data_IF_593890656336
#
_entry.id   IF_593890656336
#
_cell.length_a   1.000
_cell.length_b   1.000
_cell.length_c   1.000
_cell.angle_alpha   90.00
_cell.angle_beta   90.00
_cell.angle_gamma   90.00
#
_symmetry.space_group_name_H-M   'P 1'
#
loop_
_entity.id
_entity.type
_entity.pdbx_description
1 polymer ?
#
# COMPACT_ATOMS: atom_id res chain seq x y z
N UNK A 1 61.96 -20.54 -4.62
CA UNK A 1 61.07 -19.73 -3.77
C UNK A 1 60.25 -20.11 -3.05
N UNK A 2 59.04 -21.37 -3.71
CA UNK A 2 57.83 -22.06 -3.01
C UNK A 2 58.16 -22.72 -2.41
N UNK A 3 59.11 -23.55 -2.29
CA UNK A 3 59.27 -24.59 -1.21
C UNK A 3 60.34 -23.99 0.26
N UNK A 4 60.50 -22.61 0.55
CA UNK A 4 61.02 -22.43 1.56
C UNK A 4 59.65 -21.44 2.51
N UNK A 5 58.71 -20.96 1.80
CA UNK A 5 57.52 -20.51 2.09
C UNK A 5 56.46 -21.59 2.57
N UNK A 6 56.76 -22.70 2.42
CA UNK A 6 56.08 -24.10 3.21
C UNK A 6 55.46 -23.99 4.27
N UNK A 7 56.21 -23.96 5.20
CA UNK A 7 56.58 -24.50 6.96
C UNK A 7 55.64 -23.21 7.51
N UNK A 8 56.01 -21.92 6.54
CA UNK A 8 55.54 -20.55 7.21
C UNK A 8 54.06 -20.45 6.98
N UNK A 9 53.56 -21.32 5.66
CA UNK A 9 52.25 -21.31 5.65
C UNK A 9 51.25 -22.31 6.56
N UNK A 10 51.95 -23.55 6.55
CA UNK A 10 51.34 -24.58 7.27
C UNK A 10 51.62 -24.17 9.03
N UNK A 11 52.23 -23.08 9.59
CA UNK A 11 52.40 -22.60 10.71
C UNK A 11 51.25 -21.37 10.75
N UNK A 12 50.88 -20.64 9.43
CA UNK A 12 49.54 -19.65 9.49
C UNK A 12 48.31 -20.64 9.50
N UNK A 13 48.12 -21.86 8.66
CA UNK A 13 47.02 -22.85 8.66
C UNK A 13 46.59 -23.03 10.13
N UNK A 14 47.67 -23.53 10.59
CA UNK A 14 47.23 -24.10 12.05
C UNK A 14 47.00 -23.06 13.02
N UNK A 15 47.46 -21.86 13.01
CA UNK A 15 47.25 -20.78 13.58
C UNK A 15 45.87 -20.08 13.28
N UNK A 16 45.44 -19.94 12.35
CA UNK A 16 43.83 -20.05 12.09
C UNK A 16 43.21 -20.58 12.26
N UNK A 17 43.62 -22.29 12.76
CA UNK A 17 42.37 -23.34 12.85
C UNK A 17 42.68 -23.21 14.72
N UNK A 18 43.55 -23.10 15.18
CA UNK A 18 43.56 -22.66 16.75
C UNK A 18 42.64 -21.76 17.25
N UNK A 19 42.88 -20.53 16.13
CA UNK A 19 42.03 -19.33 16.68
C UNK A 19 40.50 -19.32 16.54
N UNK A 20 40.02 -19.89 15.18
CA UNK A 20 38.74 -20.33 15.05
C UNK A 20 38.54 -21.35 16.06
N UNK A 21 38.95 -22.44 16.58
CA UNK A 21 38.47 -23.00 17.46
C UNK A 21 38.27 -22.66 18.96
N UNK A 22 39.33 -21.10 19.14
CA UNK A 22 39.46 -20.94 20.43
C UNK A 22 37.93 -19.95 20.16
N UNK A 23 37.99 -18.88 19.54
CA UNK A 23 37.08 -17.87 19.14
C UNK A 23 35.52 -18.59 19.12
N UNK A 24 35.39 -19.81 19.01
CA UNK A 24 33.91 -20.57 18.71
C UNK A 24 33.26 -19.41 17.75
N UNK A 25 33.69 -19.23 16.81
CA UNK A 25 33.26 -18.83 15.63
C UNK A 25 32.19 -19.61 15.22
N UNK A 26 31.05 -19.92 15.98
CA UNK A 26 29.72 -20.74 15.07
C UNK A 26 29.27 -20.04 13.88
N UNK A 27 29.43 -20.55 12.69
CA UNK A 27 29.34 -20.19 11.69
C UNK A 27 27.82 -20.21 10.93
N UNK A 28 27.15 -20.44 12.29
CA UNK A 28 25.70 -20.30 12.18
C UNK A 28 25.50 -19.01 12.25
N UNK A 29 25.47 -18.21 11.53
CA UNK A 29 24.92 -16.48 11.38
C UNK A 29 24.03 -17.35 10.46
N UNK A 30 22.58 -17.32 10.86
CA UNK A 30 21.41 -17.66 10.20
C UNK A 30 21.44 -15.69 9.79
N UNK A 31 21.47 -15.95 8.53
CA UNK A 31 21.08 -14.45 8.04
C UNK A 31 19.76 -13.71 8.72
N UNK A 32 19.82 -12.90 9.13
CA UNK A 32 18.78 -11.84 10.01
C UNK A 32 17.82 -11.38 8.74
N UNK A 33 16.79 -10.80 8.84
CA UNK A 33 16.02 -10.15 7.89
C UNK A 33 16.45 -8.88 7.37
N UNK A 34 17.29 -7.88 8.83
CA UNK A 34 17.83 -6.89 8.74
C UNK A 34 19.10 -6.93 7.69
N UNK A 35 19.70 -7.67 7.39
CA UNK A 35 20.80 -8.78 7.06
C UNK A 35 20.57 -8.42 5.50
N UNK A 36 19.25 -9.35 5.18
CA UNK A 36 18.33 -9.58 4.19
C UNK A 36 18.30 -8.14 3.55
N UNK A 37 17.29 -7.32 3.89
CA UNK A 37 17.07 -5.92 3.88
C UNK A 37 18.53 -5.12 3.32
N UNK A 38 19.41 -5.02 3.93
CA UNK A 38 20.66 -4.67 3.86
C UNK A 38 21.62 -4.91 2.55
N UNK A 39 21.27 -6.13 2.03
CA UNK A 39 21.50 -6.79 1.00
C UNK A 39 20.98 -6.51 0.08
N UNK A 40 19.60 -6.52 -0.42
CA UNK A 40 18.73 -6.17 -1.12
C UNK A 40 19.39 -4.43 -1.53
N UNK A 41 19.35 -3.67 -0.68
CA UNK A 41 19.79 -2.32 -0.79
C UNK A 41 21.04 -2.25 -1.25
N UNK A 42 21.92 -3.05 -1.05
CA UNK A 42 23.60 -2.78 -1.32
C UNK A 42 22.85 -3.38 -2.75
N UNK A 43 22.54 -3.96 -3.81
CA UNK A 43 22.60 -4.67 -4.83
C UNK A 43 21.92 -4.04 -5.45
N UNK A 44 21.18 -2.60 -4.91
CA UNK A 44 20.20 -1.40 -5.86
C UNK A 44 21.24 -0.68 -6.30
N UNK A 45 22.26 -0.27 -5.23
CA UNK A 45 23.11 0.78 -5.39
C UNK A 45 24.20 0.33 -6.02
N UNK A 46 24.41 -0.80 -6.39
CA UNK A 46 25.24 -1.70 -6.86
C UNK A 46 24.99 -1.63 -8.53
N UNK A 47 23.69 -1.60 -8.66
CA UNK A 47 22.65 -1.29 -9.91
C UNK A 47 22.84 -2.70 -10.45
N UNK A 48 22.95 -4.15 -9.71
CA UNK A 48 22.44 -5.27 -9.95
C UNK A 48 21.07 -5.64 -9.75
N UNK A 49 20.25 -4.62 -9.69
CA UNK A 49 18.66 -4.61 -9.21
C UNK A 49 18.11 -3.47 -9.96
N UNK A 50 16.86 -3.51 -10.53
CA UNK A 50 16.41 -2.43 -10.81
C UNK A 50 15.57 -1.75 -9.27
N UNK A 51 14.64 -0.71 -9.44
CA UNK A 51 14.26 -0.16 -8.36
C UNK A 51 12.94 -0.85 -8.09
N UNK A 52 12.46 -1.72 -8.40
CA UNK A 52 10.72 -2.38 -8.67
C UNK A 52 11.07 -3.69 -8.47
N UNK A 53 12.37 -4.07 -8.62
CA UNK A 53 12.48 -5.46 -8.28
C UNK A 53 13.03 -5.79 -6.86
N UNK A 54 13.98 -4.46 -6.14
CA UNK A 54 14.18 -4.34 -4.95
C UNK A 54 13.12 -3.89 -4.14
N UNK A 55 11.95 -3.40 -4.14
CA UNK A 55 11.11 -3.01 -3.74
C UNK A 55 10.25 -4.47 -3.51
N UNK A 56 10.48 -5.00 -4.57
CA UNK A 56 9.27 -6.59 -4.53
C UNK A 56 9.98 -7.58 -3.30
N UNK A 57 10.84 -7.35 -3.51
CA UNK A 57 11.74 -8.13 -2.72
C UNK A 57 11.66 -8.09 -1.17
N UNK A 58 11.85 -6.24 -1.02
CA UNK A 58 11.55 -5.92 0.49
C UNK A 58 10.22 -6.44 1.02
N UNK A 59 9.43 -6.07 0.00
CA UNK A 59 7.81 -6.52 0.54
C UNK A 59 7.89 -7.39 1.11
N UNK A 60 8.17 -9.01 0.12
CA UNK A 60 8.55 -9.84 -0.21
C UNK A 60 8.80 -10.59 1.29
N UNK A 61 10.06 -10.32 1.68
CA UNK A 61 10.78 -10.26 3.60
C UNK A 61 9.95 -9.48 4.24
N UNK A 62 9.43 -8.51 4.24
CA UNK A 62 8.20 -8.05 4.84
C UNK A 62 7.13 -8.54 5.26
N UNK A 63 6.52 -8.88 4.44
CA UNK A 63 5.40 -9.87 4.36
C UNK A 63 5.18 -10.92 5.01
N UNK A 64 6.07 -11.90 5.93
CA UNK A 64 6.30 -12.66 6.75
C UNK A 64 5.64 -12.20 8.42
N UNK A 65 6.48 -11.18 8.22
CA UNK A 65 6.18 -10.87 9.62
C UNK A 65 4.56 -9.99 10.03
N UNK A 66 3.92 -9.69 8.54
CA UNK A 66 2.48 -8.56 8.96
C UNK A 66 1.68 -9.38 9.32
N UNK A 67 0.93 -9.02 10.22
CA UNK A 67 -0.52 -9.18 11.36
C UNK A 67 -1.82 -9.02 9.93
N UNK A 68 -2.57 -9.63 10.13
CA UNK A 68 -4.18 -9.50 9.54
C UNK A 68 -4.47 -7.86 10.19
N UNK A 69 -4.05 -7.69 11.49
CA UNK A 69 -5.07 -5.90 11.77
C UNK A 69 -3.94 -5.10 11.48
N UNK A 70 -2.73 -5.36 10.39
CA UNK A 70 -1.93 -4.17 9.89
C UNK A 70 -2.99 -3.76 8.66
N UNK A 71 -3.51 -4.85 7.93
CA UNK A 71 -3.94 -4.65 6.08
C UNK A 71 -5.63 -4.60 6.48
N UNK A 72 -6.23 -5.06 7.32
CA UNK A 72 -7.81 -5.33 7.71
C UNK A 72 -8.25 -3.97 7.14
N UNK A 73 -9.78 -3.96 6.62
CA UNK A 73 -10.62 -2.92 6.34
C UNK A 73 -11.56 -3.24 7.82
N UNK A 74 -12.03 -1.67 8.38
CA UNK A 74 -12.20 -1.86 9.81
C UNK A 74 -13.50 -2.26 9.64
N UNK A 75 -14.02 -2.56 10.47
CA UNK A 75 -16.00 -2.54 10.53
C UNK A 75 -16.49 -1.24 9.96
N UNK A 76 -16.07 -0.32 10.66
CA UNK A 76 -16.67 0.84 10.36
C UNK A 76 -16.81 1.44 8.68
N UNK A 77 -15.40 0.73 7.88
CA UNK A 77 -15.60 0.88 6.48
C UNK A 77 -16.21 -0.10 6.01
N UNK A 78 -16.70 -1.06 6.52
CA UNK A 78 -17.22 -2.67 5.67
C UNK A 78 -18.64 -1.92 5.22
N UNK A 79 -19.04 -2.46 4.02
CA UNK A 79 -20.54 -2.56 3.61
C UNK A 79 -20.57 -3.86 3.65
N UNK A 80 -21.92 -4.09 4.36
CA UNK A 80 -23.06 -5.18 4.04
C UNK A 80 -24.07 -5.16 3.86
N UNK A 81 -24.78 -6.38 3.83
CA UNK A 81 -26.31 -6.14 3.78
C UNK A 81 -26.72 -6.93 4.79
N UNK A 82 -28.04 -6.73 5.15
CA UNK A 82 -28.68 -7.70 6.45
C UNK A 82 -29.11 -8.78 5.37
N UNK A 83 -29.46 -9.90 6.32
CA UNK A 83 -30.22 -11.72 6.11
C UNK A 83 -31.28 -11.23 5.36
N UNK A 84 -32.22 -10.43 5.97
CA UNK A 84 -33.14 -10.08 5.71
C UNK A 84 -33.62 -9.21 4.46
N UNK A 85 -32.62 -8.64 3.94
CA UNK A 85 -32.85 -7.82 2.66
C UNK A 85 -33.53 -8.95 1.71
N UNK A 86 -34.32 -7.77 1.32
CA UNK A 86 -34.80 -8.23 -0.38
C UNK A 86 -33.77 -8.17 -1.83
N UNK A 87 -33.63 -8.72 -2.51
CA UNK A 87 -33.23 -8.97 -4.01
C UNK A 87 -32.95 -7.68 -4.32
N UNK A 88 -33.56 -6.49 -4.07
CA UNK A 88 -33.97 -5.26 -4.74
C UNK A 88 -33.07 -4.74 -3.95
N UNK A 89 -32.98 -4.53 -2.46
CA UNK A 89 -32.09 -3.71 -1.54
C UNK A 89 -30.69 -4.18 -1.89
N UNK A 90 -30.86 -5.48 -1.91
CA UNK A 90 -29.42 -5.85 -2.25
C UNK A 90 -28.35 -5.74 -3.72
N UNK A 91 -29.12 -5.46 -4.47
CA UNK A 91 -29.39 -4.82 -6.13
C UNK A 91 -28.46 -3.41 -5.97
N UNK A 92 -29.50 -2.63 -4.93
CA UNK A 92 -29.52 -0.95 -5.19
C UNK A 92 -28.06 -1.17 -3.87
N UNK A 93 -27.52 -2.06 -3.33
CA UNK A 93 -26.47 -2.16 -2.23
C UNK A 93 -25.46 -2.25 -3.29
N UNK A 94 -25.53 -3.37 -3.76
CA UNK A 94 -24.16 -3.36 -5.01
C UNK A 94 -23.78 -2.78 -6.07
N UNK A 95 -24.84 -2.26 -6.15
CA UNK A 95 -24.41 -0.74 -7.43
C UNK A 95 -24.31 0.31 -7.19
N UNK A 96 -24.21 0.80 -5.33
CA UNK A 96 -24.05 2.11 -4.67
C UNK A 96 -22.64 1.75 -4.88
N UNK A 97 -22.30 0.47 -3.89
CA UNK A 97 -20.60 0.28 -2.96
C UNK A 97 -19.57 -0.13 -4.50
N UNK A 98 -20.35 -0.55 -5.40
CA UNK A 98 -19.14 -1.34 -6.61
C UNK A 98 -18.84 -2.61 -6.15
N UNK A 99 -18.62 -2.93 -4.59
CA UNK A 99 -18.16 -4.54 -4.53
C UNK A 99 -18.26 -5.66 -5.30
N UNK A 100 -17.64 -6.44 -5.34
CA UNK A 100 -17.93 -7.89 -5.90
C UNK A 100 -18.66 -8.54 -5.33
N UNK A 101 -18.24 -8.33 -3.48
CA UNK A 101 -18.91 -9.19 -2.83
C UNK A 101 -19.07 -8.30 -1.42
N UNK A 102 -20.33 -8.77 -0.90
CA UNK A 102 -20.91 -8.47 0.30
C UNK A 102 -21.12 -8.89 1.95
N UNK A 103 -20.60 -8.58 2.65
CA UNK A 103 -20.95 -9.63 4.13
C UNK A 103 -22.17 -9.32 4.16
N UNK A 104 -23.03 -10.63 4.39
CA UNK A 104 -24.28 -10.62 5.05
C UNK A 104 -24.22 -10.71 6.08
N UNK A 105 -24.98 -10.41 7.46
CA UNK A 105 -25.12 -10.08 8.69
C UNK A 105 -26.47 -10.25 9.06
N UNK A 106 -26.69 -10.88 10.44
CA UNK A 106 -27.40 -10.29 11.26
C UNK A 106 -27.57 -9.62 12.68
N UNK A 107 -28.82 -8.81 12.73
CA UNK A 107 -28.67 -7.76 13.48
C UNK A 107 -28.08 -6.73 13.38
N UNK A 108 -26.56 -7.01 13.32
CA UNK A 108 -25.54 -5.76 13.23
C UNK A 108 -24.51 -6.40 12.23
N UNK A 109 -23.32 -5.88 11.87
CA UNK A 109 -22.01 -6.04 11.53
C UNK A 109 -21.26 -7.04 12.23
N UNK A 110 -21.31 -6.87 13.53
CA UNK A 110 -21.00 -7.95 14.60
C UNK A 110 -21.03 -9.28 14.29
N UNK A 111 -22.18 -9.60 13.89
CA UNK A 111 -22.27 -10.94 13.55
C UNK A 111 -22.57 -11.62 11.87
N UNK A 112 -21.34 -11.32 11.34
CA UNK A 112 -21.65 -11.80 9.89
C UNK A 112 -22.25 -13.39 9.52
N UNK A 113 -22.63 -13.67 8.78
CA UNK A 113 -23.34 -15.06 8.90
C UNK A 113 -22.95 -15.35 7.07
N UNK A 114 -22.45 -14.55 6.22
CA UNK A 114 -22.38 -15.19 5.08
C UNK A 114 -21.68 -14.31 4.12
N UNK A 115 -21.01 -14.49 3.06
CA UNK A 115 -20.51 -13.75 2.03
C UNK A 115 -21.63 -13.80 0.78
N UNK A 116 -22.22 -12.55 0.48
CA UNK A 116 -22.72 -13.02 -0.94
C UNK A 116 -22.33 -12.47 -2.04
N UNK A 117 -22.15 -13.09 -3.48
CA UNK A 117 -21.00 -12.78 -4.41
C UNK A 117 -21.97 -11.92 -5.52
N UNK A 118 -21.96 -11.10 -6.14
CA UNK A 118 -22.57 -10.48 -6.98
C UNK A 118 -22.78 -11.25 -8.58
N UNK A 119 -21.86 -11.60 -9.06
CA UNK A 119 -22.11 -13.01 -9.99
C UNK A 119 -23.05 -13.83 -9.57
N UNK A 120 -22.57 -14.51 -8.46
CA UNK A 120 -23.86 -15.80 -8.04
C UNK A 120 -25.57 -14.72 -7.86
N UNK A 121 -25.32 -13.36 -7.18
CA UNK A 121 -26.62 -13.04 -7.16
C UNK A 121 -27.26 -12.50 -8.58
N UNK A 122 -26.67 -12.17 -9.34
CA UNK A 122 -27.47 -11.15 -10.35
C UNK A 122 -27.70 -12.47 -11.38
N UNK A 123 -26.50 -13.81 -11.41
CA UNK A 123 -27.42 -14.84 -11.91
C UNK A 123 -28.73 -15.84 -11.05
N UNK A 124 -28.58 -15.64 -10.08
CA UNK A 124 -30.20 -16.27 -9.39
C UNK A 124 -31.12 -14.98 -9.77
N UNK A 125 -30.67 -13.28 -10.18
CA UNK A 125 -31.67 -12.47 -9.90
C UNK A 125 -32.41 -13.04 -11.55
N UNK A 126 -31.71 -12.94 -12.85
CA UNK A 126 -31.76 -13.49 -13.81
C UNK A 126 -32.66 -14.54 -14.42
N UNK A 127 -33.07 -15.38 -13.47
CA UNK A 127 -33.20 -16.99 -13.27
C UNK A 127 -35.42 -16.72 -12.93
N UNK A 128 -35.08 -15.92 -12.47
CA UNK A 128 -36.86 -15.29 -11.70
C UNK A 128 -37.06 -15.86 -10.31
N UNK A 129 -37.85 -14.94 -9.55
CA UNK A 129 -38.22 -15.63 -8.41
C UNK A 129 -37.85 -14.96 -7.05
N UNK A 130 -38.48 -15.21 -6.14
CA UNK A 130 -38.22 -14.29 -4.58
C UNK A 130 -37.12 -15.70 -4.52
N UNK A 131 -36.36 -15.24 -3.75
CA UNK A 131 -35.16 -16.14 -2.84
C UNK A 131 -34.78 -15.19 -2.00
N UNK A 132 -34.13 -16.00 -0.81
CA UNK A 132 -33.59 -15.77 0.40
C UNK A 132 -32.22 -15.46 -0.09
N UNK A 133 -31.64 -14.86 0.17
CA UNK A 133 -29.96 -14.16 0.63
C UNK A 133 -29.36 -15.58 0.91
N UNK A 134 -29.84 -16.14 1.95
CA UNK A 134 -29.23 -17.49 2.77
C UNK A 134 -28.82 -18.76 1.55
N UNK A 135 -29.78 -18.45 0.58
CA UNK A 135 -29.93 -19.54 -0.65
C UNK A 135 -28.43 -19.70 -1.50
N UNK A 136 -27.72 -18.23 -1.48
CA UNK A 136 -26.98 -17.91 -2.39
C UNK A 136 -25.51 -17.71 -1.48
N UNK A 137 -25.89 -17.42 -0.54
CA UNK A 137 -24.48 -16.70 0.53
C UNK A 137 -23.70 -17.96 0.76
N UNK A 138 -21.99 -17.84 0.40
CA UNK A 138 -21.45 -18.84 0.85
C UNK A 138 -20.90 -18.45 2.60
N UNK A 139 -20.50 -19.58 2.89
CA UNK A 139 -19.87 -19.43 4.54
C UNK A 139 -18.67 -18.71 4.81
N UNK A 140 -18.86 -17.39 5.73
CA UNK A 140 -17.28 -16.91 6.10
C UNK A 140 -16.48 -17.89 6.23
N UNK A 141 -15.37 -17.35 6.29
CA UNK A 141 -14.29 -17.65 6.69
C UNK A 141 -13.77 -16.56 8.06
N UNK A 142 -13.18 -17.11 9.14
CA UNK A 142 -12.78 -16.01 9.93
C UNK A 142 -11.46 -16.64 10.22
N UNK A 143 -11.05 -15.28 10.69
CA UNK A 143 -9.22 -15.33 11.42
C UNK A 143 -9.24 -14.43 12.99
N UNK A 144 -8.79 -14.30 13.51
CA UNK A 144 -7.97 -13.64 14.26
C UNK A 144 -7.48 -12.14 13.86
N UNK A 145 -7.80 -11.43 14.48
CA UNK A 145 -7.01 -10.13 14.55
C UNK A 145 -5.07 -10.31 14.03
N UNK A 146 -4.28 -11.00 15.18
CA UNK A 146 -3.10 -11.72 14.85
C UNK A 146 -2.91 -12.83 14.40
N UNK A 147 -3.57 -13.38 13.31
CA UNK A 147 -3.15 -14.38 12.42
C UNK A 147 -1.92 -13.47 11.00
N UNK A 148 -1.20 -14.44 10.90
CA UNK A 148 0.05 -13.62 9.59
C UNK A 148 -0.61 -13.52 8.61
N UNK A 149 -0.44 -12.76 7.88
CA UNK A 149 -1.23 -12.28 6.43
C UNK A 149 -0.65 -13.52 5.52
N UNK A 150 0.17 -13.94 5.67
CA UNK A 150 0.85 -15.21 4.60
C UNK A 150 0.21 -16.30 5.06
N UNK A 151 -0.42 -16.47 6.52
CA UNK A 151 -1.40 -17.89 6.23
C UNK A 151 -2.72 -18.26 5.98
N UNK A 152 -2.79 -16.49 6.45
CA UNK A 152 -4.41 -16.50 5.78
C UNK A 152 -4.46 -16.26 4.89
N UNK A 153 -3.54 -15.89 3.66
CA UNK A 153 -3.49 -16.25 2.23
C UNK A 153 -3.58 -17.75 1.66
N UNK A 154 -2.95 -18.36 2.86
CA UNK A 154 -3.24 -19.76 2.48
C UNK A 154 -4.53 -20.67 2.68
N UNK A 155 -5.05 -19.88 3.67
CA UNK A 155 -6.42 -20.41 4.15
C UNK A 155 -7.35 -20.16 3.19
N UNK A 156 -7.44 -18.82 2.81
CA UNK A 156 -8.48 -18.35 1.56
C UNK A 156 -8.22 -19.22 0.39
N UNK A 157 -6.97 -19.45 -0.40
CA UNK A 157 -6.80 -20.31 -1.34
C UNK A 157 -7.59 -21.57 -0.66
N UNK A 158 -6.78 -22.31 0.09
CA UNK A 158 -7.91 -23.36 0.39
C UNK A 158 -9.17 -23.89 0.58
N UNK A 159 -9.87 -22.97 1.10
CA UNK A 159 -11.00 -22.73 1.03
C UNK A 159 -11.65 -21.99 0.31
N UNK A 160 -11.32 -21.81 -1.10
CA UNK A 160 -11.73 -21.23 -2.48
C UNK A 160 -12.39 -19.64 -2.28
N UNK A 161 -12.26 -19.13 -1.25
CA UNK A 161 -12.59 -17.95 -0.52
C UNK A 161 -11.33 -16.96 -0.94
N UNK A 162 -12.25 -15.98 -1.33
CA UNK A 162 -11.08 -14.32 -1.70
C UNK A 162 -11.78 -13.02 -0.21
N UNK A 163 -12.50 -13.35 0.76
CA UNK A 163 -12.72 -12.79 1.80
C UNK A 163 -12.65 -13.40 3.43
N UNK A 164 -12.11 -12.86 3.82
CA UNK A 164 -12.17 -13.44 5.40
C UNK A 164 -12.65 -12.65 6.21
N UNK A 165 -13.35 -12.70 6.87
CA UNK A 165 -14.12 -11.96 8.47
C UNK A 165 -13.11 -11.63 9.85
N UNK A 166 -12.59 -10.57 9.91
CA UNK A 166 -11.80 -11.11 10.93
C UNK A 166 -12.37 -10.35 12.28
N UNK A 167 -12.21 -11.78 13.06
CA UNK A 167 -13.13 -11.53 14.74
C UNK A 167 -12.25 -11.64 15.64
N UNK A 168 -12.74 -10.72 16.54
CA UNK A 168 -11.92 -11.04 18.06
C UNK A 168 -12.06 -11.96 18.62
N UNK A 169 -11.70 -12.11 20.43
CA UNK A 169 -12.09 -13.63 21.12
C UNK A 169 -13.36 -13.35 21.47
N UNK A 170 -14.21 -12.50 21.44
CA UNK A 170 -15.57 -12.30 21.84
C UNK A 170 -16.58 -12.81 20.87
N UNK A 171 -16.14 -13.08 19.79
CA UNK A 171 -16.89 -13.22 18.13
C UNK A 171 -17.72 -12.44 17.89
N UNK A 172 -17.06 -11.38 18.11
CA UNK A 172 -17.43 -9.60 17.50
C UNK A 172 -16.57 -9.49 16.58
N UNK A 173 -16.51 -8.85 15.09
CA UNK A 173 -16.12 -8.67 13.66
C UNK A 173 -15.79 -7.23 13.93
N UNK A 174 -13.86 -7.19 14.02
CA UNK A 174 -13.39 -5.95 13.87
C UNK A 174 -13.34 -5.76 12.32
N UNK A 175 -13.54 -6.43 11.54
CA UNK A 175 -13.37 -6.03 10.18
C UNK A 175 -13.40 -7.10 9.21
N UNK A 176 -12.62 -7.29 7.83
CA UNK A 176 -12.76 -7.63 6.96
C UNK A 176 -11.45 -7.70 6.12
N UNK A 177 -10.59 -8.72 5.57
CA UNK A 177 -9.52 -8.81 4.71
C UNK A 177 -10.02 -9.72 3.49
N UNK A 178 -9.86 -9.22 2.44
CA UNK A 178 -9.54 -9.76 1.13
C UNK A 178 -8.25 -10.17 0.52
N UNK A 179 -8.18 -11.31 -0.14
CA UNK A 179 -7.14 -12.07 -0.89
C UNK A 179 -6.54 -10.89 -1.73
N UNK A 180 -7.03 -9.96 -2.35
CA UNK A 180 -6.71 -8.67 -3.14
C UNK A 180 -5.59 -7.63 -2.34
N UNK A 181 -6.32 -7.06 -0.67
CA UNK A 181 -5.97 -6.78 0.17
C UNK A 181 -4.26 -7.16 0.59
N UNK A 182 -3.86 -8.43 0.97
CA UNK A 182 -2.84 -9.57 1.23
C UNK A 182 -2.16 -9.71 -0.35
N UNK A 183 -2.56 -9.49 -1.58
CA UNK A 183 -1.68 -9.25 -2.21
C UNK A 183 -0.90 -8.04 -3.12
N UNK A 184 -1.72 -6.97 -2.51
CA UNK A 184 -1.21 -5.21 -2.56
C UNK A 184 0.29 -5.04 -1.73
N UNK A 185 -0.07 -6.21 -0.31
CA UNK A 185 1.36 -5.91 0.80
C UNK A 185 2.73 -6.48 -0.35
N UNK A 186 2.17 -7.42 -1.13
CA UNK A 186 3.24 -8.50 -2.18
C UNK A 186 4.04 -7.69 -2.88
N UNK A 187 2.85 -7.05 -3.95
CA UNK A 187 3.41 -6.37 -5.24
C UNK A 187 3.10 -4.78 -5.23
N UNK A 188 2.66 -4.11 -3.63
CA UNK A 188 1.73 -2.59 -4.49
C UNK A 188 0.85 -2.53 -4.72
N UNK A 189 0.73 -1.56 -4.98
CA UNK A 189 -0.76 -0.90 -5.71
C UNK A 189 -0.32 -1.54 -7.38
N UNK A 190 -1.68 -2.43 -7.64
CA UNK A 190 -1.09 -3.06 -9.21
C UNK A 190 -2.15 -1.99 -9.79
N UNK A 191 -1.95 -1.23 -10.41
CA UNK A 191 -2.09 -0.50 -11.81
C UNK A 191 -3.16 -0.93 -12.00
N UNK A 192 -4.30 -0.61 -12.20
CA UNK A 192 -5.27 -1.31 -13.56
C UNK A 192 -4.88 -0.35 -14.74
N UNK A 193 -4.84 -1.03 -16.01
CA UNK A 193 -5.13 -0.70 -17.16
C UNK A 193 -6.12 0.39 -17.31
N UNK A 194 -6.84 1.34 -16.76
CA UNK A 194 -7.70 2.37 -16.76
C UNK A 194 -7.75 2.88 -15.62
N UNK A 195 -6.51 3.09 -14.44
CA UNK A 195 -5.61 3.97 -13.75
C UNK A 195 -4.70 4.86 -14.32
N UNK A 196 -5.73 5.95 -14.51
CA UNK A 196 -4.63 7.04 -14.74
C UNK A 196 -3.50 7.18 -13.68
N UNK A 197 -2.23 7.21 -14.21
CA UNK A 197 -0.80 7.29 -12.97
C UNK A 197 -0.91 8.86 -12.85
N UNK A 198 -1.69 9.00 -11.96
CA UNK A 198 -1.42 10.14 -11.55
C UNK A 198 -0.02 10.49 -10.59
N UNK A 199 1.08 10.95 -12.09
CA UNK A 199 2.38 11.47 -11.71
C UNK A 199 2.29 12.44 -10.79
N UNK A 200 2.90 12.31 -9.62
CA UNK A 200 3.03 13.32 -8.67
C UNK A 200 3.33 14.22 -9.31
N UNK A 201 4.38 14.96 -10.61
CA UNK A 201 4.68 15.69 -11.45
C UNK A 201 4.15 15.52 -12.94
N UNK A 202 3.73 16.61 -13.04
CA UNK A 202 2.62 16.54 -14.72
C UNK A 202 2.94 17.49 -15.21
N UNK A 203 4.31 17.74 -16.13
CA UNK A 203 4.65 18.99 -16.75
C UNK A 203 3.45 18.92 -18.06
N UNK A 204 2.71 19.85 -18.49
CA UNK A 204 1.92 19.94 -19.37
C UNK A 204 2.79 21.14 -20.26
N UNK A 205 3.93 21.75 -20.29
CA UNK A 205 4.87 21.94 -21.39
C UNK A 205 5.75 22.63 -20.24
N UNK A 206 7.08 23.28 -21.07
CA UNK A 206 7.76 23.69 -20.21
C UNK A 206 7.83 25.09 -19.04
N UNK A 207 6.50 25.14 -19.35
CA UNK A 207 6.27 26.56 -18.27
C UNK A 207 5.00 26.27 -17.44
N UNK A 208 4.59 24.83 -17.52
CA UNK A 208 3.12 25.04 -16.69
C UNK A 208 3.50 23.40 -16.51
N UNK A 209 3.70 22.85 -14.86
CA UNK A 209 3.16 21.69 -13.79
C UNK A 209 2.10 21.87 -13.38
N UNK A 210 1.37 20.69 -13.06
CA UNK A 210 0.74 20.31 -12.26
C UNK A 210 1.73 19.06 -11.48
N UNK A 211 0.84 19.37 -9.69
CA UNK A 211 1.57 18.45 -9.01
C UNK A 211 0.35 18.07 -7.77
N UNK A 212 0.83 16.60 -7.36
CA UNK A 212 -0.53 16.32 -6.49
C UNK A 212 0.36 17.05 -5.36
N UNK A 213 -0.71 17.13 -4.37
CA UNK A 213 -0.53 17.59 -2.67
C UNK A 213 -0.05 16.57 -1.67
N UNK A 214 0.10 15.77 -2.60
CA UNK A 214 1.01 14.16 -1.91
C UNK A 214 2.59 14.34 -2.12
N UNK A 215 3.06 15.09 -2.91
CA UNK A 215 4.32 14.61 -3.93
C UNK A 215 5.08 15.60 -2.40
N UNK A 216 6.80 15.18 -2.53
CA UNK A 216 7.67 15.58 -2.46
C UNK A 216 8.12 17.20 -2.44
N UNK A 217 8.14 18.33 -1.54
CA UNK A 217 8.37 19.07 -1.87
C UNK A 217 9.49 19.80 -2.26
N UNK A 218 10.58 18.96 -1.76
CA UNK A 218 12.27 18.93 -2.19
C UNK A 218 12.76 18.55 -3.62
N UNK A 219 11.94 17.42 -4.15
CA UNK A 219 11.95 16.95 -5.61
C UNK A 219 11.31 18.06 -6.25
N UNK A 220 9.85 18.64 -5.98
CA UNK A 220 8.98 19.73 -6.72
C UNK A 220 10.82 20.77 -7.08
N UNK A 221 11.07 21.84 -5.55
CA UNK A 221 11.71 22.67 -5.61
C UNK A 221 13.20 22.22 -6.37
N UNK A 222 13.80 20.87 -6.28
CA UNK A 222 15.06 20.15 -7.59
C UNK A 222 14.74 20.40 -8.77
N UNK A 223 13.63 19.58 -9.20
CA UNK A 223 12.50 19.54 -10.33
C UNK A 223 12.07 21.25 -11.13
N UNK A 224 12.47 22.25 -10.42
CA UNK A 224 11.74 23.43 -11.37
C UNK A 224 12.79 24.72 -11.16
N UNK A 225 13.97 24.17 -10.21
CA UNK A 225 15.13 25.16 -9.77
C UNK A 225 14.89 25.96 -9.16
N UNK A 226 14.26 25.63 -8.14
CA UNK A 226 13.64 26.92 -6.66
C UNK A 226 14.50 26.71 -5.74
N UNK A 227 14.80 27.83 -5.10
CA UNK A 227 15.33 28.23 -4.14
C UNK A 227 14.56 28.75 -2.83
N UNK A 228 13.78 27.53 -2.53
CA UNK A 228 12.67 27.22 -1.86
C UNK A 228 13.54 26.58 -0.27
N UNK A 229 12.81 26.56 0.92
CA UNK A 229 12.98 25.72 1.82
C UNK A 229 11.15 25.52 2.59
N UNK A 230 10.96 24.28 3.07
CA UNK A 230 9.81 24.43 4.02
C UNK A 230 10.19 23.02 5.08
N UNK A 231 9.59 23.41 6.09
CA UNK A 231 9.36 22.04 7.05
C UNK A 231 8.16 21.23 7.03
N UNK A 232 7.34 21.36 5.83
CA UNK A 232 6.37 20.67 5.54
C UNK A 232 6.63 19.41 4.57
N UNK A 233 6.55 18.23 5.10
CA UNK A 233 6.16 16.48 4.52
C UNK A 233 5.58 16.56 2.83
N UNK A 234 5.14 17.10 2.34
CA UNK A 234 4.40 17.37 1.36
C UNK A 234 3.71 18.43 0.70
N UNK A 235 3.79 18.88 -0.90
CA UNK A 235 3.61 20.16 -1.57
C UNK A 235 2.41 20.98 -0.94
N UNK A 236 1.19 19.53 -0.53
CA UNK A 236 0.23 20.17 -0.40
C UNK A 236 0.18 21.10 1.33
N UNK A 237 1.49 21.01 2.42
CA UNK A 237 1.69 21.37 3.06
C UNK A 237 2.37 22.27 3.04
N UNK A 238 3.31 22.50 2.47
CA UNK A 238 3.73 23.67 1.68
C UNK A 238 3.04 24.90 1.11
N UNK A 239 2.45 24.30 0.50
CA UNK A 239 1.16 25.99 0.00
C UNK A 239 0.41 25.75 1.34
N UNK A 240 -0.22 25.17 2.45
CA UNK A 240 -0.58 25.85 3.32
C UNK A 240 0.12 26.74 4.70
N UNK A 241 1.61 26.24 4.36
CA UNK A 241 2.64 27.70 5.18
C UNK A 241 2.50 28.79 4.01
N UNK A 242 2.84 28.41 3.05
CA UNK A 242 2.73 30.02 2.23
C UNK A 242 1.31 30.61 2.49
N UNK A 243 0.13 29.83 2.57
CA UNK A 243 -0.86 30.90 2.73
C UNK A 243 -1.43 31.17 3.79
N UNK A 244 -0.72 30.78 5.04
CA UNK A 244 -1.13 30.83 6.17
C UNK A 244 -2.48 30.16 6.81
N UNK A 245 -2.95 29.49 5.90
CA UNK A 245 -4.40 28.70 5.85
C UNK A 245 -4.51 27.72 5.28
N UNK A 246 -5.44 26.97 5.58
CA UNK A 246 -6.53 26.10 4.32
C UNK A 246 -6.74 27.21 3.15
N UNK A 247 -5.85 26.47 2.08
CA UNK A 247 -6.56 27.47 0.93
C UNK A 247 -8.03 27.20 -0.01
N UNK A 248 -8.14 27.53 -0.91
CA UNK A 248 -9.79 27.30 -1.64
C UNK A 248 -8.97 27.04 -3.04
N UNK A 249 -9.58 26.23 -4.13
CA UNK A 249 -9.74 26.64 -5.36
C UNK A 249 -9.26 27.52 -5.87
N UNK A 250 -8.36 28.43 -6.75
CA UNK A 250 -8.04 29.49 -7.45
C UNK A 250 -7.49 29.92 -6.44
N UNK A 251 -7.04 30.26 -5.12
CA UNK A 251 -6.18 30.73 -4.50
C UNK A 251 -4.55 30.38 -5.05
N UNK A 252 -4.09 31.63 -4.69
CA UNK A 252 -2.17 31.17 -5.39
C UNK A 252 -1.07 32.17 -4.89
N UNK A 253 0.04 31.55 -5.14
CA UNK A 253 1.41 32.75 -4.84
C UNK A 253 2.45 32.46 -5.20
N UNK A 254 3.10 33.79 -5.35
CA UNK A 254 4.44 33.42 -6.15
C UNK A 254 5.48 32.88 -5.06
N UNK A 255 6.11 31.98 -5.87
CA UNK A 255 7.53 31.47 -5.65
C UNK A 255 8.37 30.95 -6.55
N UNK A 256 9.45 32.51 -6.66
CA UNK A 256 10.63 32.49 -7.10
C UNK A 256 9.82 33.02 -8.85
N UNK A 257 10.61 32.41 -9.82
CA UNK A 257 10.12 32.56 -10.97
C UNK A 257 8.60 31.87 -11.52
N UNK A 258 7.64 31.40 -10.34
CA UNK A 258 6.58 30.62 -10.51
C UNK A 258 5.72 31.14 -10.00
N UNK A 259 4.03 30.89 -10.58
CA UNK A 259 3.07 31.53 -9.60
C UNK A 259 2.28 29.85 -9.53
N UNK A 260 2.12 29.55 -8.19
CA UNK A 260 1.17 28.12 -8.03
C UNK A 260 0.23 28.56 -7.79
N UNK A 261 -0.83 28.02 -7.96
CA UNK A 261 -2.28 27.95 -8.15
C UNK A 261 -2.83 26.63 -7.64
N UNK A 262 -4.12 26.65 -6.61
CA UNK A 262 -4.38 25.73 -6.09
C UNK A 262 -5.48 25.03 -6.95
N UNK A 263 -5.42 23.97 -7.25
CA UNK A 263 -6.85 23.64 -8.18
C UNK A 263 -7.81 22.53 -7.74
N UNK A 264 -7.27 22.02 -6.37
CA UNK A 264 -8.32 21.04 -6.27
C UNK A 264 -7.85 20.94 -4.48
N UNK A 265 -8.90 20.99 -3.56
CA UNK A 265 -8.63 20.79 -2.53
C UNK A 265 -9.51 19.89 -1.40
N UNK A 266 -10.12 18.76 -0.20
CA UNK A 266 -10.70 18.26 0.50
C UNK A 266 -11.33 19.55 1.15
N UNK A 267 -10.87 20.17 1.55
CA UNK A 267 -11.45 21.32 2.62
C UNK A 267 -10.86 21.10 4.00
N UNK A 268 -9.78 20.20 4.00
CA UNK A 268 -8.36 19.89 4.67
C UNK A 268 -7.02 20.13 4.03
N UNK A 269 -6.80 19.30 2.93
CA UNK A 269 -5.95 19.15 2.09
C UNK A 269 -5.88 20.04 1.35
N UNK A 270 -4.84 19.86 0.67
CA UNK A 270 -4.83 20.62 -0.80
C UNK A 270 -4.06 19.45 -1.73
N UNK A 271 -4.91 18.97 -2.79
CA UNK A 271 -5.22 17.60 -3.18
C UNK A 271 -4.48 18.30 -4.64
N UNK A 272 -4.64 18.87 -5.69
CA UNK A 272 -3.24 19.12 -6.42
C UNK A 272 -3.54 21.13 -6.96
N UNK A 273 -2.02 21.04 -7.33
CA UNK A 273 -1.90 22.90 -7.78
C UNK A 273 -0.88 22.94 -9.44
N UNK A 274 -1.33 23.58 -9.87
CA UNK A 274 -0.67 23.71 -10.71
C UNK A 274 0.55 25.09 -10.74
N UNK A 275 1.22 25.20 -11.71
CA UNK A 275 2.73 26.18 -10.96
C UNK A 275 2.81 26.65 -12.74
N UNK A 276 2.61 27.61 -12.80
CA UNK A 276 2.98 28.69 -14.05
C UNK A 276 4.39 29.69 -13.92
N UNK A 277 5.40 29.32 -14.45
CA UNK A 277 5.86 30.42 -15.02
C UNK A 277 5.77 31.53 -15.23
N UNK A 278 6.13 32.64 -14.35
CA UNK A 278 5.47 34.00 -14.62
C UNK A 278 6.42 34.53 -15.92
N UNK A 279 6.07 35.00 -17.29
CA UNK A 279 6.60 35.63 -18.10
C UNK A 279 7.82 36.75 -17.05
N UNK A 280 8.96 36.71 -17.80
CA UNK A 280 9.48 37.98 -16.83
C UNK A 280 9.50 38.92 -17.98
N UNK A 281 9.02 39.99 -16.78
CA UNK A 281 8.88 41.28 -18.39
C UNK A 281 10.32 42.02 -18.25
N UNK A 282 10.89 41.31 -19.13
CA UNK A 282 12.26 42.07 -19.19
C UNK A 282 12.23 43.30 -19.67
N UNK A 283 12.60 44.31 -18.34
CA UNK A 283 12.84 45.88 -18.51
C UNK A 283 13.89 46.21 -18.81
N UNK A 284 13.58 46.46 -20.38
CA UNK A 284 15.01 47.37 -20.72
C UNK A 284 15.04 48.69 -20.20
#
# INVERSE_FOLDING_TARGET
>A
FVTVLKPVNWLFTKWKQFLSRLLRVDDDHAITQDELLTLVEEAKQEGGMNADESELLKSAIEFHDLDVSDILTPRVRVDGVPLESTPQETADRFEASGYSRLPVYEDTLDHIVGVVHQKDFYNRVRHGGDFALSSIMKKPVYVPPGAKISDTLRLLQRTQSQMAVVADEYGGTVGIVTMEDILEELVGEIWDEHDEVEEPFRFLNDNTCRVLGSADPEELFEKLGLDCSTEASTVGGWVMEMTERVPQPGDGFDCGPWHATVLKTDGRHVQEIELRRSAQTVSA
#
